data_IF_447979865590
#
_entry.id   IF_447979865590
#
_cell.length_a   1.000
_cell.length_b   1.000
_cell.length_c   1.000
_cell.angle_alpha   90.00
_cell.angle_beta   90.00
_cell.angle_gamma   90.00
#
_symmetry.space_group_name_H-M   'P 1'
#
loop_
_entity.id
_entity.type
_entity.pdbx_description
1 polymer ?
#
# COMPACT_ATOMS: atom_id res chain seq x y z
N UNK A 1 -17.42 11.99 -58.13
CA UNK A 1 -16.22 11.29 -57.93
C UNK A 1 -15.83 11.90 -56.27
N UNK A 2 -15.86 10.97 -54.94
CA UNK A 2 -16.36 11.12 -53.53
C UNK A 2 -15.44 10.56 -53.01
N UNK A 3 -14.37 11.09 -52.55
CA UNK A 3 -13.08 10.45 -51.92
C UNK A 3 -14.11 10.41 -50.05
N UNK A 4 -13.44 9.21 -49.93
CA UNK A 4 -13.80 8.75 -48.29
C UNK A 4 -12.88 8.62 -47.75
N UNK A 5 -12.72 9.75 -46.79
CA UNK A 5 -11.44 9.80 -45.82
C UNK A 5 -11.98 8.49 -44.68
N UNK A 6 -11.15 7.41 -44.92
CA UNK A 6 -11.41 6.16 -43.64
C UNK A 6 -10.28 6.95 -42.29
N UNK A 7 -11.40 6.96 -41.32
CA UNK A 7 -11.11 7.22 -39.63
C UNK A 7 -10.50 5.92 -39.41
N UNK A 8 -9.14 5.78 -39.25
CA UNK A 8 -8.22 4.73 -38.78
C UNK A 8 -8.59 5.10 -36.79
N UNK A 9 -9.38 4.53 -36.28
CA UNK A 9 -9.29 4.23 -34.85
C UNK A 9 -8.09 3.31 -34.42
N UNK A 10 -7.57 4.43 -34.04
CA UNK A 10 -6.10 3.34 -33.58
C UNK A 10 -6.64 2.98 -32.33
N UNK A 11 -6.31 1.68 -31.71
CA UNK A 11 -6.87 1.02 -30.76
C UNK A 11 -5.73 1.01 -29.90
N UNK A 12 -5.63 1.46 -29.18
CA UNK A 12 -4.20 1.60 -28.20
C UNK A 12 -4.31 0.00 -27.59
N UNK A 13 -3.46 -0.63 -27.95
CA UNK A 13 -3.31 -2.00 -27.49
C UNK A 13 -2.98 -1.76 -25.95
N UNK A 14 -3.50 -2.69 -25.36
CA UNK A 14 -3.27 -3.03 -23.31
C UNK A 14 -1.60 -3.55 -23.96
N UNK A 15 -0.49 -2.93 -23.69
CA UNK A 15 0.51 -3.23 -23.20
C UNK A 15 0.26 -4.04 -22.24
N UNK A 16 0.13 -5.21 -22.19
CA UNK A 16 0.59 -6.38 -21.13
C UNK A 16 1.93 -6.18 -20.28
N UNK A 17 2.00 -5.50 -18.99
CA UNK A 17 3.20 -5.44 -18.46
C UNK A 17 3.49 -7.00 -17.97
N UNK A 18 4.64 -7.09 -18.48
CA UNK A 18 4.84 -8.49 -18.03
C UNK A 18 5.91 -8.41 -16.46
N UNK A 19 5.71 -7.20 -16.15
CA UNK A 19 7.16 -6.74 -15.08
C UNK A 19 5.92 -7.81 -13.71
N UNK A 20 6.91 -8.53 -13.04
CA UNK A 20 6.56 -9.28 -11.82
C UNK A 20 6.73 -7.92 -10.27
N UNK A 21 5.73 -8.39 -9.95
CA UNK A 21 5.71 -6.95 -8.60
C UNK A 21 5.63 -7.80 -6.70
N UNK A 22 5.98 -7.05 -5.99
CA UNK A 22 5.96 -7.68 -4.89
C UNK A 22 4.57 -6.58 -4.33
N UNK A 23 3.71 -7.01 -3.65
CA UNK A 23 2.86 -6.40 -2.81
C UNK A 23 3.00 -6.77 -1.52
N UNK A 24 3.23 -5.83 -0.34
CA UNK A 24 3.41 -5.76 0.88
C UNK A 24 1.81 -5.39 1.38
N UNK A 25 0.89 -6.16 1.90
CA UNK A 25 0.16 -5.36 3.07
C UNK A 25 1.02 -5.52 4.80
N UNK A 26 1.38 -4.21 4.57
CA UNK A 26 1.89 -4.35 5.94
C UNK A 26 0.69 -3.68 7.17
N UNK A 27 1.30 -4.29 8.33
CA UNK A 27 0.23 -4.21 9.67
C UNK A 27 0.55 -2.96 10.53
N UNK A 28 0.02 -1.72 10.57
CA UNK A 28 0.33 -0.78 11.83
C UNK A 28 0.33 -1.47 12.89
N UNK A 29 1.51 -1.28 14.11
CA UNK A 29 1.51 -1.62 15.27
C UNK A 29 0.10 -1.43 15.89
N UNK A 30 -0.81 -0.52 15.65
CA UNK A 30 -1.89 0.31 16.82
C UNK A 30 -2.71 -0.47 16.50
N UNK A 31 -3.37 -1.63 15.89
CA UNK A 31 -4.44 -2.50 15.93
C UNK A 31 -4.94 -2.34 17.17
N UNK A 32 -4.98 -1.86 18.06
CA UNK A 32 -4.99 -1.48 19.74
C UNK A 32 -6.10 -1.37 19.61
N UNK A 33 -7.33 -0.29 19.35
CA UNK A 33 -8.43 -0.23 19.07
C UNK A 33 -9.47 -1.54 18.35
N UNK A 34 -8.65 -2.19 17.94
CA UNK A 34 -9.85 -3.35 16.98
C UNK A 34 -8.97 -4.65 17.95
N UNK A 35 -8.57 -4.66 18.93
CA UNK A 35 -8.07 -5.91 19.69
C UNK A 35 -9.55 -6.72 20.38
N UNK A 36 -10.35 -6.35 20.50
CA UNK A 36 -11.59 -6.80 20.64
C UNK A 36 -12.05 -7.67 20.37
N UNK A 37 -11.58 -7.01 18.64
CA UNK A 37 -12.46 -7.51 17.11
C UNK A 37 -12.03 -8.89 16.45
N UNK A 38 -10.67 -8.92 16.92
CA UNK A 38 -9.24 -9.56 16.74
C UNK A 38 -8.84 -9.06 15.40
N UNK A 39 -8.04 -9.64 14.29
CA UNK A 39 -7.36 -9.31 13.13
C UNK A 39 -8.05 -8.29 12.59
N UNK A 40 -7.48 -6.90 11.92
CA UNK A 40 -8.78 -5.92 11.02
C UNK A 40 -8.42 -6.97 9.71
N UNK A 41 -7.56 -8.15 9.14
CA UNK A 41 -8.17 -8.75 8.37
C UNK A 41 -8.78 -9.60 8.40
N UNK A 42 -9.79 -9.74 9.53
CA UNK A 42 -10.86 -10.79 9.52
C UNK A 42 -11.86 -9.60 9.32
N UNK A 43 -11.69 -8.71 9.46
CA UNK A 43 -13.40 -7.79 9.79
C UNK A 43 -13.84 -8.28 8.02
N UNK A 44 -15.35 -8.38 7.99
CA UNK A 44 -16.03 -8.47 7.28
C UNK A 44 -16.91 -7.10 6.22
N UNK A 45 -16.30 -7.20 5.50
CA UNK A 45 -17.23 -6.03 4.27
C UNK A 45 -17.86 -6.97 3.21
N UNK A 46 -18.96 -6.43 2.90
CA UNK A 46 -19.70 -6.98 2.07
C UNK A 46 -19.57 -8.66 1.48
N UNK A 47 -20.02 -9.55 2.85
CA UNK A 47 -19.78 -10.71 2.95
C UNK A 47 -18.36 -11.32 2.70
N UNK A 48 -17.53 -10.80 2.61
CA UNK A 48 -16.28 -10.94 2.25
C UNK A 48 -15.28 -10.80 3.45
N UNK A 49 -13.68 -11.15 3.72
CA UNK A 49 -12.98 -10.29 4.75
C UNK A 49 -12.34 -9.38 3.89
N UNK A 50 -11.48 -8.01 5.10
CA UNK A 50 -10.98 -7.50 4.69
C UNK A 50 -10.29 -8.27 3.65
N UNK A 51 -9.08 -8.73 4.04
CA UNK A 51 -7.85 -9.62 3.18
C UNK A 51 -8.78 -10.53 1.93
N UNK A 52 -9.75 -10.96 2.08
CA UNK A 52 -10.01 -11.19 0.77
C UNK A 52 -10.38 -10.40 -0.39
N UNK A 53 -11.08 -8.94 0.27
CA UNK A 53 -11.30 -7.91 -0.79
C UNK A 53 -9.40 -7.69 -1.42
N UNK A 54 -8.84 -7.47 -0.67
CA UNK A 54 -7.55 -6.93 -0.61
C UNK A 54 -6.66 -7.58 -1.42
N UNK A 55 -6.80 -9.13 -1.23
CA UNK A 55 -5.99 -10.44 -2.86
C UNK A 55 -7.19 -10.00 -3.60
N UNK A 56 -8.27 -9.99 -4.16
CA UNK A 56 -8.56 -9.84 -4.94
C UNK A 56 -8.25 -8.83 -5.60
N UNK A 57 -8.30 -7.43 -5.17
CA UNK A 57 -8.42 -5.67 -5.63
C UNK A 57 -6.44 -6.44 -6.67
N UNK A 58 -5.90 -6.57 -5.58
CA UNK A 58 -4.30 -7.14 -5.80
C UNK A 58 -4.52 -7.92 -6.97
N UNK A 59 -4.68 -9.02 -7.39
CA UNK A 59 -4.57 -10.12 -8.25
C UNK A 59 -5.65 -9.66 -9.54
N UNK A 60 -6.26 -8.86 -9.30
CA UNK A 60 -6.86 -8.29 -10.46
C UNK A 60 -6.12 -7.14 -11.20
N UNK A 61 -5.02 -6.50 -10.46
CA UNK A 61 -4.09 -5.12 -10.86
C UNK A 61 -2.96 -5.99 -11.53
N UNK A 62 -2.48 -6.72 -10.67
CA UNK A 62 -1.02 -7.18 -10.95
C UNK A 62 -1.40 -8.75 -11.27
N UNK A 63 -1.26 -9.02 -12.67
CA UNK A 63 -1.32 -10.36 -13.05
C UNK A 63 -0.32 -10.90 -12.54
N UNK A 64 1.25 -10.95 -12.35
CA UNK A 64 2.09 -11.55 -12.16
C UNK A 64 2.55 -10.72 -10.87
N UNK A 65 2.53 -11.04 -9.86
CA UNK A 65 2.98 -10.84 -8.29
C UNK A 65 2.65 -11.90 -6.94
N UNK A 66 3.39 -11.45 -6.39
CA UNK A 66 3.55 -12.06 -4.98
C UNK A 66 2.87 -11.15 -4.30
N UNK A 67 2.36 -11.67 -2.98
CA UNK A 67 1.79 -10.78 -1.99
C UNK A 67 2.17 -11.08 -0.57
N UNK A 68 2.83 -10.28 -0.21
CA UNK A 68 3.22 -10.44 1.40
C UNK A 68 2.54 -10.11 2.56
N UNK A 69 1.87 -10.48 3.36
CA UNK A 69 1.26 -10.41 4.59
C UNK A 69 2.51 -10.04 5.90
N UNK A 70 1.99 -8.53 5.99
CA UNK A 70 3.14 -8.48 7.58
C UNK A 70 1.82 -8.57 8.77
N UNK A 71 2.38 -9.21 9.52
CA UNK A 71 1.00 -9.43 10.73
C UNK A 71 1.91 -9.01 12.05
N UNK A 72 1.36 -9.08 13.12
CA UNK A 72 1.81 -9.32 14.42
C UNK A 72 0.66 -9.99 15.49
N UNK A 73 0.20 -9.23 15.88
CA UNK A 73 -1.20 -9.87 16.28
C UNK A 73 -2.21 -10.89 15.93
N UNK A 74 -1.70 -11.67 16.44
CA UNK A 74 -2.70 -13.37 15.99
C UNK A 74 -2.54 -13.88 15.03
N UNK A 75 -0.57 -13.71 14.11
CA UNK A 75 0.04 -14.70 13.02
C UNK A 75 -0.80 -15.44 12.58
N UNK A 76 -0.68 -16.40 13.79
CA UNK A 76 -1.10 -18.09 13.29
C UNK A 76 -2.07 -18.58 12.68
N UNK A 77 -3.50 -17.38 13.71
CA UNK A 77 -4.64 -17.69 12.71
C UNK A 77 -4.80 -16.67 11.79
N UNK A 78 -3.94 -16.04 11.25
CA UNK A 78 -3.78 -15.53 9.97
C UNK A 78 -3.12 -16.57 8.87
N UNK A 79 -1.75 -16.69 9.31
CA UNK A 79 -1.54 -17.79 7.96
C UNK A 79 -2.14 -19.13 8.11
N UNK A 80 -3.07 -19.69 8.88
CA UNK A 80 -3.71 -20.67 8.75
C UNK A 80 -4.85 -20.30 7.88
N UNK A 81 -5.52 -19.10 7.83
CA UNK A 81 -6.61 -18.52 7.10
C UNK A 81 -5.79 -18.30 5.74
N UNK A 82 -4.78 -17.87 5.39
CA UNK A 82 -4.10 -17.53 3.80
C UNK A 82 -3.99 -18.73 3.32
N UNK A 83 -3.46 -20.13 4.21
CA UNK A 83 -3.01 -21.41 3.43
C UNK A 83 -4.56 -22.36 3.22
N UNK A 84 -5.99 -21.70 3.94
CA UNK A 84 -6.38 -22.36 3.68
C UNK A 84 -7.32 -21.68 2.40
N UNK A 85 -7.22 -20.00 2.64
CA UNK A 85 -8.31 -19.58 1.55
C UNK A 85 -7.76 -19.25 -0.18
N UNK A 86 -6.46 -19.17 0.34
CA UNK A 86 -5.59 -18.52 -1.41
C UNK A 86 -4.48 -19.85 -1.80
N UNK A 87 -5.06 -21.14 -1.30
CA UNK A 87 -3.96 -22.23 -2.51
C UNK A 87 -3.46 -21.75 -3.54
N UNK A 88 -3.99 -21.14 -4.48
CA UNK A 88 -3.68 -20.57 -6.01
C UNK A 88 -3.42 -19.25 -5.95
N UNK A 89 -2.97 -18.48 -5.00
CA UNK A 89 -2.15 -17.25 -4.88
C UNK A 89 -0.83 -16.81 -4.63
N UNK A 90 -0.12 -16.37 -4.83
CA UNK A 90 1.44 -16.33 -4.37
C UNK A 90 1.35 -15.54 -3.36
N UNK A 91 1.26 -15.84 -2.05
CA UNK A 91 0.79 -15.14 -1.11
C UNK A 91 1.31 -15.81 0.01
N UNK A 92 2.66 -15.19 1.18
CA UNK A 92 3.44 -15.60 2.43
C UNK A 92 2.70 -14.61 3.59
N UNK A 93 2.75 -15.13 4.59
CA UNK A 93 2.66 -14.49 6.14
C UNK A 93 3.95 -14.35 6.56
N UNK A 94 4.53 -13.03 7.09
CA UNK A 94 5.60 -12.50 7.45
C UNK A 94 5.24 -11.77 9.17
N UNK A 95 5.80 -12.72 10.11
CA UNK A 95 5.38 -12.11 11.31
C UNK A 95 6.41 -11.29 12.31
N UNK A 96 5.66 -9.72 12.47
CA UNK A 96 6.45 -9.33 13.22
C UNK A 96 6.47 -9.80 14.61
N UNK A 97 7.49 -10.47 15.53
CA UNK A 97 7.32 -10.72 16.50
C UNK A 97 7.03 -9.54 17.63
N UNK A 98 7.97 -8.53 17.36
CA UNK A 98 8.03 -7.08 17.76
C UNK A 98 7.03 -6.36 17.68
N UNK A 99 5.67 -6.73 17.38
CA UNK A 99 4.76 -5.48 17.01
C UNK A 99 4.25 -4.79 17.89
N UNK A 100 4.50 -5.35 19.29
CA UNK A 100 4.51 -4.81 20.68
C UNK A 100 5.17 -3.51 20.71
N UNK A 101 6.51 -3.58 20.13
CA UNK A 101 7.35 -2.64 20.68
C UNK A 101 8.10 -2.44 19.04
N UNK A 102 7.48 -1.97 18.01
CA UNK A 102 8.17 -1.40 16.72
C UNK A 102 6.31 -1.17 16.13
N UNK A 103 7.00 -0.28 15.21
CA UNK A 103 6.09 0.24 14.41
C UNK A 103 5.90 -0.60 12.71
N UNK A 104 5.06 0.65 11.99
CA UNK A 104 4.95 0.05 10.62
C UNK A 104 6.63 -0.45 9.63
N UNK A 105 7.70 0.43 10.11
CA UNK A 105 8.79 0.66 9.73
C UNK A 105 9.61 -0.59 9.95
N UNK A 106 9.27 -1.24 10.93
CA UNK A 106 9.93 -2.64 11.25
C UNK A 106 8.86 -3.75 10.20
N UNK A 107 7.52 -3.32 10.42
CA UNK A 107 6.98 -4.26 9.75
C UNK A 107 7.07 -4.63 8.17
N UNK A 108 7.94 -3.25 7.76
CA UNK A 108 7.64 -3.37 6.11
C UNK A 108 9.59 -4.02 6.28
N UNK A 109 10.17 -3.82 7.35
CA UNK A 109 11.76 -4.26 6.93
C UNK A 109 11.67 -5.59 7.27
N UNK A 110 11.07 -6.43 7.91
CA UNK A 110 11.22 -8.02 7.76
C UNK A 110 9.98 -8.36 6.95
N UNK A 111 9.11 -7.79 6.15
CA UNK A 111 8.95 -8.20 4.78
C UNK A 111 9.48 -8.11 3.51
N UNK A 112 10.48 -7.24 3.34
CA UNK A 112 11.46 -6.45 2.69
C UNK A 112 12.82 -7.94 2.69
N UNK A 113 12.72 -8.68 3.95
CA UNK A 113 13.98 -9.39 4.17
C UNK A 113 14.20 -10.25 2.93
N UNK A 114 13.87 -10.98 2.35
CA UNK A 114 13.48 -11.87 1.62
C UNK A 114 12.53 -11.66 0.19
N UNK A 115 12.82 -10.36 -0.25
CA UNK A 115 12.36 -10.37 -1.18
C UNK A 115 13.36 -9.92 -2.41
N UNK A 116 12.96 -10.28 -3.74
CA UNK A 116 13.81 -10.67 -4.52
C UNK A 116 13.81 -9.22 -5.73
N UNK A 117 12.44 -8.94 -5.85
CA UNK A 117 11.87 -8.05 -6.84
C UNK A 117 12.42 -6.58 -6.31
N UNK A 118 12.65 -6.17 -7.26
CA UNK A 118 12.38 -4.34 -6.99
C UNK A 118 11.63 -3.16 -7.07
N UNK A 119 10.43 -4.18 -7.87
CA UNK A 119 9.08 -3.17 -8.15
C UNK A 119 8.32 -3.33 -6.95
N UNK A 120 8.44 -2.77 -5.46
CA UNK A 120 7.61 -3.00 -4.80
C UNK A 120 6.16 -2.27 -4.44
N UNK A 121 5.08 -2.67 -4.37
CA UNK A 121 4.01 -1.75 -3.87
C UNK A 121 3.93 -1.85 -2.45
N UNK A 122 3.91 -0.96 -1.87
CA UNK A 122 3.47 -1.29 0.16
C UNK A 122 2.18 -0.49 -0.36
N UNK A 123 1.16 -0.95 0.75
CA UNK A 123 -0.10 -0.92 1.26
C UNK A 123 -0.09 -1.61 2.76
N UNK A 124 -0.94 -0.05 3.30
CA UNK A 124 -1.75 -0.74 4.67
C UNK A 124 -2.77 -1.96 4.83
N UNK A 125 -2.70 -2.75 5.94
CA UNK A 125 -3.18 -3.90 5.74
C UNK A 125 -4.60 -3.77 6.47
N UNK A 126 -4.76 -2.52 6.89
CA UNK A 126 -6.03 -2.14 7.15
C UNK A 126 -7.19 -1.29 6.30
N UNK A 127 -6.65 -0.75 4.97
CA UNK A 127 -7.00 -0.40 3.78
C UNK A 127 -8.26 -1.15 3.40
N UNK A 128 -9.48 -0.63 3.08
CA UNK A 128 -10.39 -0.74 1.68
C UNK A 128 -9.58 -0.92 0.37
N UNK A 129 -9.24 -2.23 -0.29
CA UNK A 129 -9.05 -1.26 -1.65
C UNK A 129 -9.43 -2.09 -2.73
N UNK A 130 -9.25 -1.12 -4.03
CA UNK A 130 -9.73 -1.33 -5.24
C UNK A 130 -8.52 -1.60 -6.30
N UNK A 131 -9.18 -2.75 -7.46
CA UNK A 131 -8.41 -2.33 -8.77
C UNK A 131 -7.59 -0.72 -8.94
N UNK A 132 -8.78 -0.15 -9.21
CA UNK A 132 -8.70 1.16 -9.51
C UNK A 132 -7.98 2.37 -8.54
N UNK A 133 -8.15 2.04 -7.47
CA UNK A 133 -6.82 2.59 -7.37
C UNK A 133 -5.47 2.60 -7.30
N UNK A 134 -4.86 1.38 -8.09
CA UNK A 134 -3.73 1.23 -8.41
C UNK A 134 -3.70 1.63 -9.96
N UNK A 135 -4.37 2.27 -10.76
CA UNK A 135 -4.69 3.11 -11.73
C UNK A 135 -4.06 4.08 -12.00
N UNK A 136 -4.36 4.69 -10.85
CA UNK A 136 -3.70 6.09 -10.74
C UNK A 136 -2.16 6.51 -10.56
N UNK A 137 -1.27 5.46 -10.54
CA UNK A 137 0.26 5.51 -10.16
C UNK A 137 0.50 4.86 -11.59
N UNK A 138 2.10 6.09 -12.19
CA UNK A 138 2.81 5.70 -12.76
C UNK A 138 3.58 4.96 -12.68
N UNK A 139 4.09 3.67 -12.86
CA UNK A 139 4.89 2.64 -12.32
C UNK A 139 6.59 2.47 -12.89
N UNK A 140 7.04 3.93 -14.08
CA UNK A 140 7.81 4.12 -13.99
C UNK A 140 8.63 4.80 -13.26
N UNK A 141 8.11 5.53 -11.74
CA UNK A 141 8.43 6.12 -11.07
C UNK A 141 8.39 6.14 -9.34
N UNK A 142 9.15 5.92 -8.68
CA UNK A 142 8.41 5.45 -6.93
C UNK A 142 8.06 6.73 -6.70
N UNK A 143 6.55 6.54 -6.01
CA UNK A 143 5.28 7.64 -5.81
C UNK A 143 5.02 7.53 -4.30
N UNK A 144 4.45 7.97 -4.02
CA UNK A 144 2.93 8.49 -2.99
C UNK A 144 1.79 8.21 -3.69
N UNK A 145 0.13 7.47 -3.32
CA UNK A 145 -0.74 7.84 -3.66
C UNK A 145 -1.38 8.51 -2.79
N UNK A 146 -2.14 9.59 -3.16
CA UNK A 146 -2.74 10.56 -2.17
C UNK A 146 -4.24 10.26 -3.05
N UNK A 147 -5.05 10.89 -1.65
CA UNK A 147 -6.63 11.77 -1.92
C UNK A 147 -6.63 13.20 -2.22
N UNK A 148 -8.13 13.20 -1.77
CA UNK A 148 -8.39 14.79 -1.78
C UNK A 148 -8.35 15.38 -0.51
N UNK A 149 -7.65 16.72 -0.23
CA UNK A 149 -7.58 16.69 1.64
C UNK A 149 -9.34 17.18 2.25
N UNK A 150 -8.57 16.33 3.31
CA UNK A 150 -9.71 16.73 4.74
C UNK A 150 -9.49 17.26 5.61
N UNK A 151 -10.34 17.98 6.59
CA UNK A 151 -10.54 18.57 7.94
C UNK A 151 -9.61 17.37 8.63
N UNK A 152 -9.25 16.21 8.61
CA UNK A 152 -8.94 15.30 9.93
C UNK A 152 -7.56 15.21 10.03
N UNK A 153 -7.38 16.33 11.13
CA UNK A 153 -5.57 16.61 11.31
C UNK A 153 -4.88 15.50 12.05
N UNK A 154 -5.85 13.83 12.33
CA UNK A 154 -4.95 12.45 12.67
C UNK A 154 -4.98 11.72 11.05
N UNK A 155 -4.97 12.30 10.09
CA UNK A 155 -4.09 11.78 9.03
C UNK A 155 -3.30 12.18 8.90
N UNK A 156 -1.99 11.72 7.90
CA UNK A 156 -0.85 12.32 7.56
C UNK A 156 -1.08 13.06 6.21
N UNK A 157 -0.36 14.21 6.14
CA UNK A 157 -0.70 14.88 5.14
C UNK A 157 0.86 14.68 3.83
N UNK A 158 0.27 14.86 2.32
CA UNK A 158 1.23 14.86 1.99
C UNK A 158 1.94 16.64 1.45
N UNK A 159 2.61 17.05 1.35
CA UNK A 159 3.09 18.16 0.55
C UNK A 159 3.93 18.17 -0.70
N UNK A 160 3.93 18.40 -1.66
CA UNK A 160 4.08 18.21 -2.98
C UNK A 160 4.41 19.40 -3.32
N UNK A 161 6.19 19.61 -3.84
CA UNK A 161 5.95 20.52 -5.11
C UNK A 161 5.11 21.35 -6.50
N UNK A 162 5.58 22.04 -7.14
CA UNK A 162 4.73 22.45 -8.70
C UNK A 162 4.93 21.34 -9.40
N UNK A 163 6.12 20.45 -9.35
CA UNK A 163 6.54 19.54 -10.19
C UNK A 163 5.88 18.49 -9.74
N UNK A 164 5.45 17.72 -8.63
CA UNK A 164 4.19 16.71 -8.11
C UNK A 164 5.24 15.86 -7.48
N UNK A 165 6.49 16.38 -6.94
CA UNK A 165 7.13 15.41 -6.67
C UNK A 165 6.99 15.55 -4.61
N UNK A 166 6.98 14.47 -3.89
CA UNK A 166 6.80 14.65 -2.44
C UNK A 166 7.89 15.18 -1.77
N UNK A 167 7.00 16.36 -1.00
CA UNK A 167 8.73 16.95 -0.30
C UNK A 167 8.44 16.52 1.30
N UNK A 168 7.42 16.55 1.75
CA UNK A 168 7.42 16.09 3.79
C UNK A 168 6.21 15.35 3.53
N UNK A 169 5.70 14.74 4.55
CA UNK A 169 4.87 13.99 5.29
C UNK A 169 4.75 14.24 6.04
N UNK A 170 3.09 14.89 7.32
CA UNK A 170 3.08 14.73 7.95
C UNK A 170 1.79 15.20 8.98
N UNK A 171 1.61 14.58 9.89
CA UNK A 171 0.02 15.06 10.73
C UNK A 171 -0.30 16.24 10.81
N UNK A 172 -1.05 16.96 10.71
CA UNK A 172 -1.78 18.32 10.50
C UNK A 172 -2.99 18.62 9.53
N UNK A 173 -2.89 19.50 9.53
CA UNK A 173 -3.63 20.54 8.23
C UNK A 173 -2.96 20.86 7.04
N UNK A 174 -3.37 20.95 5.76
CA UNK A 174 -3.11 21.23 4.53
C UNK A 174 -2.91 20.25 3.76
N UNK A 175 -2.15 20.27 2.54
CA UNK A 175 -1.54 19.25 1.77
C UNK A 175 -2.94 18.25 1.32
N UNK A 176 -2.44 16.82 0.78
CA UNK A 176 -3.45 16.09 0.20
C UNK A 176 -3.10 14.81 1.42
N UNK A 177 -4.10 14.25 1.67
CA UNK A 177 -4.31 12.92 2.48
C UNK A 177 -3.43 11.65 1.91
N UNK A 178 -2.41 11.42 2.84
CA UNK A 178 -1.94 10.06 2.35
C UNK A 178 -2.90 8.82 2.07
N UNK A 179 -3.04 8.19 1.00
CA UNK A 179 -3.79 6.79 0.96
C UNK A 179 -3.24 5.75 1.50
N UNK A 180 -2.43 5.45 2.17
CA UNK A 180 -1.72 4.84 2.67
C UNK A 180 -0.73 3.53 1.68
N UNK A 181 -0.90 3.62 -0.06
CA UNK A 181 0.11 3.58 -0.57
C UNK A 181 1.40 4.29 -0.78
N UNK A 182 2.58 3.17 -1.45
CA UNK A 182 3.65 3.57 -1.44
C UNK A 182 4.26 2.77 -2.03
N UNK A 183 4.86 3.37 -3.28
CA UNK A 183 5.15 2.47 -4.66
C UNK A 183 6.79 2.36 -4.78
N UNK A 184 7.41 1.70 -5.01
CA UNK A 184 9.10 1.67 -4.98
C UNK A 184 9.42 0.88 -6.99
N UNK A 185 9.74 2.11 -7.54
CA UNK A 185 9.77 1.66 -8.85
C UNK A 185 11.44 1.00 -9.39
N UNK A 186 12.03 0.98 -8.68
CA UNK A 186 13.75 0.29 -9.39
C UNK A 186 14.27 0.20 -7.81
N UNK A 187 15.78 -0.91 -8.03
CA UNK A 187 16.47 -1.63 -7.15
C UNK A 187 17.45 -0.08 -6.46
N UNK A 188 17.61 1.29 -7.04
CA UNK A 188 18.18 1.96 -6.28
C UNK A 188 17.38 2.61 -5.42
N UNK A 189 16.37 2.84 -5.59
CA UNK A 189 15.34 3.32 -4.21
C UNK A 189 15.12 2.29 -3.63
N UNK A 190 15.01 1.00 -4.06
CA UNK A 190 14.61 0.15 -3.09
C UNK A 190 15.93 -0.21 -1.92
N UNK A 191 17.13 0.18 -2.13
CA UNK A 191 18.64 -0.13 -1.54
C UNK A 191 18.68 1.12 -0.77
N UNK A 192 18.17 2.68 -0.95
CA UNK A 192 18.29 3.21 -0.02
C UNK A 192 16.87 2.91 0.54
N UNK A 193 16.19 2.65 0.63
CA UNK A 193 14.56 2.42 1.02
C UNK A 193 14.92 1.62 2.32
N UNK A 194 15.87 0.66 2.16
CA UNK A 194 15.93 -0.50 2.79
C UNK A 194 17.06 0.02 4.08
N UNK A 195 18.29 0.55 3.18
CA UNK A 195 19.47 1.29 4.77
C UNK A 195 18.63 2.11 4.99
N UNK A 196 17.22 2.97 5.22
CA UNK A 196 16.73 3.17 6.36
C UNK A 196 16.07 2.65 6.94
N UNK A 197 15.64 1.34 6.40
CA UNK A 197 14.72 0.84 7.66
C UNK A 197 15.81 0.16 8.35
N UNK A 198 17.05 -0.47 8.09
CA UNK A 198 17.87 -0.83 8.61
C UNK A 198 19.19 -0.21 9.47
N UNK A 199 18.68 1.06 9.56
CA UNK A 199 19.33 1.91 10.26
C UNK A 199 18.27 1.90 12.04
N UNK A 200 19.12 1.16 13.41
CA UNK A 200 17.97 0.73 14.63
C UNK A 200 17.17 2.12 14.85
N UNK A 201 17.61 3.44 14.40
CA UNK A 201 16.60 4.59 14.76
C UNK A 201 14.86 4.54 13.67
N UNK A 202 15.26 3.19 13.00
CA UNK A 202 13.25 3.51 12.42
C UNK A 202 12.94 2.31 13.15
N UNK A 203 12.96 1.59 13.90
CA UNK A 203 12.15 0.12 14.24
C UNK A 203 11.31 0.76 15.06
N UNK A 204 10.95 2.15 15.70
CA UNK A 204 9.71 2.47 16.84
C UNK A 204 8.99 3.94 15.56
N UNK A 205 9.19 4.08 14.58
CA UNK A 205 8.94 5.10 13.15
C UNK A 205 7.70 4.38 12.30
N UNK A 206 7.12 5.30 11.72
CA UNK A 206 5.88 5.14 11.43
C UNK A 206 6.42 4.95 9.70
N UNK A 207 6.02 4.44 8.63
CA UNK A 207 6.24 4.46 7.08
C UNK A 207 6.69 5.61 6.72
N UNK A 208 5.63 6.39 6.82
CA UNK A 208 5.80 8.34 6.14
C UNK A 208 6.84 8.69 6.69
N UNK A 209 7.88 8.34 8.22
CA UNK A 209 8.72 8.74 8.25
C UNK A 209 10.22 8.57 7.38
N UNK A 210 10.55 7.17 7.08
CA UNK A 210 11.14 6.75 6.39
C UNK A 210 10.93 7.22 4.75
N UNK A 211 9.68 7.32 4.48
CA UNK A 211 9.57 8.28 2.98
C UNK A 211 10.20 9.08 3.43
N UNK A 212 9.78 9.86 4.51
CA UNK A 212 10.37 11.17 4.48
C UNK A 212 11.73 11.58 4.30
N UNK A 213 12.81 10.18 4.89
CA UNK A 213 13.84 10.39 4.80
C UNK A 213 14.57 9.97 3.47
N UNK A 214 13.83 9.37 2.55
CA UNK A 214 13.66 9.28 1.13
C UNK A 214 13.84 10.27 0.44
N UNK A 215 12.77 11.29 0.09
CA UNK A 215 12.37 12.52 -0.33
C UNK A 215 13.50 13.13 -0.06
N UNK A 216 14.68 13.16 0.79
CA UNK A 216 15.87 13.95 1.00
C UNK A 216 16.93 13.32 0.00
N UNK A 217 16.65 12.09 -0.67
CA UNK A 217 18.04 11.74 -1.61
C UNK A 217 17.58 11.13 -2.82
N UNK A 218 16.16 11.21 -2.77
CA UNK A 218 15.92 10.47 -4.63
C UNK A 218 14.09 11.58 -4.55
N UNK A 219 13.90 11.54 -5.62
CA UNK A 219 12.38 11.85 -6.08
C UNK A 219 11.25 11.15 -6.09
N UNK A 220 10.20 11.66 -5.17
CA UNK A 220 9.54 10.76 -5.21
C UNK A 220 8.38 11.40 -5.64
N UNK A 221 7.56 10.91 -6.33
CA UNK A 221 6.16 11.37 -6.76
C UNK A 221 5.03 11.27 -6.40
N UNK A 222 4.29 12.13 -6.32
CA UNK A 222 2.65 12.38 -6.12
C UNK A 222 1.87 12.18 -7.22
N UNK A 223 0.76 11.04 -6.95
CA UNK A 223 0.19 10.68 -7.76
C UNK A 223 -1.58 10.87 -7.03
N UNK A 224 -2.65 11.70 -7.33
CA UNK A 224 -4.05 11.49 -6.64
C UNK A 224 -4.84 10.48 -6.91
N UNK A 225 -5.31 9.61 -6.49
CA UNK A 225 -6.65 9.04 -6.28
C UNK A 225 -7.89 9.60 -6.97
N UNK A 226 -8.58 9.72 -7.93
CA UNK A 226 -9.21 9.66 -8.46
C UNK A 226 -10.67 9.48 -9.02
N UNK A 227 -10.28 7.96 -8.04
CA UNK A 227 -11.35 6.58 -8.02
C UNK A 227 -12.46 6.52 -6.74
N UNK A 228 -12.74 5.27 -6.08
CA UNK A 228 -13.42 5.19 -5.20
C UNK A 228 -12.02 5.34 -3.84
N UNK A 229 -12.34 6.47 -3.23
CA UNK A 229 -11.74 6.80 -1.87
C UNK A 229 -11.06 5.04 -1.06
N UNK A 230 -10.45 5.45 -0.07
CA UNK A 230 -9.10 4.20 0.43
C UNK A 230 -9.64 4.82 1.81
N UNK A 231 -10.55 3.60 2.27
CA UNK A 231 -10.63 4.06 4.02
C UNK A 231 -9.98 2.83 4.65
N UNK A 232 -9.69 3.48 5.46
CA UNK A 232 -8.46 3.27 6.65
C UNK A 232 -9.44 2.22 7.81
N UNK A 233 -9.51 1.05 7.80
CA UNK A 233 -10.26 0.49 9.13
C UNK A 233 -9.87 0.77 10.66
N UNK A 234 -9.27 1.78 10.76
CA UNK A 234 -8.38 2.42 12.30
C UNK A 234 -9.55 2.32 13.50
N UNK A 235 -10.59 1.96 13.93
CA UNK A 235 -11.22 1.53 14.36
C UNK A 235 -12.70 0.99 14.31
N UNK A 236 -13.30 0.47 15.38
CA UNK A 236 -14.71 0.00 15.31
C UNK A 236 -16.20 0.86 15.45
N UNK A 237 -16.07 2.18 14.96
CA UNK A 237 -16.77 2.82 14.85
C UNK A 237 -16.96 2.74 12.91
N UNK A 238 -15.49 3.07 12.49
CA UNK A 238 -15.67 2.60 10.52
C UNK A 238 -15.69 1.20 10.97
N UNK A 239 -15.53 0.26 11.58
CA UNK A 239 -16.22 -1.01 11.20
C UNK A 239 -17.61 -1.07 10.85
N UNK A 240 -18.19 -0.68 11.46
CA UNK A 240 -19.91 -0.33 11.77
C UNK A 240 -20.75 0.61 10.52
N UNK A 241 -19.59 1.70 10.30
CA UNK A 241 -20.26 2.39 9.16
C UNK A 241 -20.32 1.83 7.98
N UNK A 242 -19.35 0.82 7.69
CA UNK A 242 -19.34 0.30 5.97
C UNK A 242 -20.38 -1.40 6.10
N UNK A 243 -20.58 -1.52 7.59
CA UNK A 243 -21.32 -2.88 7.41
C UNK A 243 -22.99 -2.48 6.65
#
# INVERSE_FOLDING_TARGET
MKDASEFTTSAKGEHKDSSFYTVILFSDSHGYRLKKVGPVQFAKINRKTLLQSQVEAITKKFKNCEIILGCGFDATSIAKYVREKFKRVNIRVVENQLFRNSNSCESVRMCLLNTMNHKIVLCSASCILSKENFDCIDYSKSSVLTEGACEDKFKIKVYADENGNCRSMNFGEGGLDWSEIFYISNEKDLKLFNSILESGDYKNKFLFEAINKMTQKTVIKTYTNHHKQILKLDSTSKLKEIK
#
